data_IF_255270097707
#
_entry.id   IF_255270097707
#
_cell.length_a   1.000
_cell.length_b   1.000
_cell.length_c   1.000
_cell.angle_alpha   90.00
_cell.angle_beta   90.00
_cell.angle_gamma   90.00
#
_symmetry.space_group_name_H-M   'P 1'
#
loop_
_entity.id
_entity.type
_entity.pdbx_description
1 polymer ?
#
# COMPACT_ATOMS: atom_id res chain seq x y z
N UNK A 1 -16.51 17.00 -0.31
CA UNK A 1 -14.55 16.51 0.14
C UNK A 1 -14.24 17.36 -0.56
N UNK A 2 -12.87 17.41 -0.44
CA UNK A 2 -12.06 17.52 -1.71
C UNK A 2 -11.71 17.08 -2.72
N UNK A 3 -11.87 15.73 -3.01
CA UNK A 3 -12.08 15.15 -4.78
C UNK A 3 -13.01 15.91 -4.87
N UNK A 4 -14.58 15.35 -4.41
CA UNK A 4 -15.95 16.00 -4.80
C UNK A 4 -15.53 17.90 -5.90
N UNK A 5 -14.81 18.66 -5.05
CA UNK A 5 -14.52 19.67 -5.58
C UNK A 5 -13.70 19.97 -6.67
N UNK A 6 -12.94 18.89 -6.59
CA UNK A 6 -11.69 19.03 -8.16
C UNK A 6 -12.36 17.99 -8.92
N UNK A 7 -13.30 16.84 -8.76
CA UNK A 7 -14.35 16.17 -9.60
C UNK A 7 -15.18 17.39 -10.63
N UNK A 8 -16.06 18.25 -9.63
CA UNK A 8 -17.11 19.51 -10.03
C UNK A 8 -16.11 20.39 -11.23
N UNK A 9 -14.51 20.83 -10.47
CA UNK A 9 -13.90 21.39 -11.10
C UNK A 9 -13.44 21.34 -12.70
N UNK A 10 -13.26 20.25 -12.93
CA UNK A 10 -12.72 19.25 -14.34
C UNK A 10 -13.93 18.82 -14.50
N UNK A 11 -14.96 18.71 -14.56
CA UNK A 11 -16.38 18.47 -15.51
C UNK A 11 -16.56 19.55 -15.76
N UNK A 12 -16.18 21.42 -15.35
CA UNK A 12 -16.47 22.32 -15.90
C UNK A 12 -15.20 22.57 -17.37
N UNK A 13 -14.51 21.68 -17.59
CA UNK A 13 -13.51 21.41 -18.90
C UNK A 13 -12.85 22.96 -18.56
N UNK A 14 -12.13 22.97 -17.79
CA UNK A 14 -11.37 24.02 -17.59
C UNK A 14 -10.43 24.84 -18.63
N UNK A 15 -10.79 25.91 -19.46
CA UNK A 15 -9.78 26.35 -21.25
C UNK A 15 -8.23 26.33 -20.57
N UNK A 16 -8.23 27.15 -19.33
CA UNK A 16 -6.86 27.53 -18.73
C UNK A 16 -6.12 26.63 -18.54
N UNK A 17 -6.11 25.16 -17.89
CA UNK A 17 -5.56 24.26 -17.80
C UNK A 17 -5.60 23.05 -19.02
N UNK A 18 -6.28 23.46 -19.67
CA UNK A 18 -5.96 22.12 -21.29
C UNK A 18 -5.03 23.47 -21.61
N UNK A 19 -4.92 24.29 -22.19
CA UNK A 19 -4.12 25.30 -22.73
C UNK A 19 -2.34 25.16 -22.07
N UNK A 20 -2.64 25.00 -20.71
CA UNK A 20 -1.25 24.83 -19.95
C UNK A 20 -1.00 22.96 -20.01
N UNK A 21 -1.81 22.20 -20.20
CA UNK A 21 -1.15 20.72 -20.60
C UNK A 21 -0.95 20.70 -22.04
N UNK A 22 -1.50 21.33 -23.22
CA UNK A 22 -1.10 21.57 -24.57
C UNK A 22 0.16 22.01 -24.32
N UNK A 23 0.47 22.97 -23.79
CA UNK A 23 1.74 23.67 -23.48
C UNK A 23 2.79 23.09 -22.87
N UNK A 24 2.91 21.94 -22.18
CA UNK A 24 3.56 21.39 -21.20
C UNK A 24 3.73 19.70 -21.77
N UNK A 25 3.20 19.21 -22.46
CA UNK A 25 3.02 17.76 -23.05
C UNK A 25 3.79 17.64 -24.08
N UNK A 26 4.38 17.18 -25.03
CA UNK A 26 4.47 16.99 -26.06
C UNK A 26 3.55 16.47 -27.07
N UNK A 27 3.43 17.44 -28.30
CA UNK A 27 2.03 17.37 -29.14
C UNK A 27 1.44 16.10 -30.04
N UNK A 28 2.74 14.88 -29.52
CA UNK A 28 3.07 13.55 -30.42
C UNK A 28 1.83 12.75 -29.36
N UNK A 29 1.41 13.28 -27.80
CA UNK A 29 0.77 12.83 -27.06
C UNK A 29 -0.75 13.38 -26.92
N UNK A 30 -1.10 13.98 -27.23
CA UNK A 30 -2.24 15.08 -27.18
C UNK A 30 -3.29 14.30 -27.26
N UNK A 31 -3.38 13.71 -28.73
CA UNK A 31 -4.59 12.74 -29.14
C UNK A 31 -4.47 11.48 -28.30
N UNK A 32 -3.63 10.70 -28.23
CA UNK A 32 -3.13 9.50 -27.20
C UNK A 32 -3.73 10.26 -25.70
N UNK A 33 -3.64 11.29 -25.17
CA UNK A 33 -4.00 11.50 -24.18
C UNK A 33 -5.47 12.16 -23.86
N UNK A 34 -6.49 12.48 -25.08
CA UNK A 34 -7.21 13.30 -25.32
C UNK A 34 -7.19 14.69 -24.49
N UNK A 35 -6.10 15.10 -24.83
CA UNK A 35 -6.31 16.66 -24.21
C UNK A 35 -6.95 17.70 -24.70
N UNK A 36 -6.90 17.40 -26.09
CA UNK A 36 -7.81 18.56 -26.89
C UNK A 36 -9.74 18.33 -26.44
N UNK A 37 -9.82 17.50 -25.96
CA UNK A 37 -11.43 17.08 -26.20
C UNK A 37 -11.78 16.65 -24.40
N UNK A 38 -10.54 16.62 -23.27
CA UNK A 38 -10.87 16.40 -22.05
C UNK A 38 -11.11 14.86 -21.70
N UNK A 39 -10.77 14.27 -22.71
CA UNK A 39 -10.98 12.59 -22.62
C UNK A 39 -10.34 12.38 -21.40
N UNK A 40 -8.59 12.64 -20.92
CA UNK A 40 -8.19 12.40 -19.49
C UNK A 40 -9.15 12.58 -18.54
N UNK A 41 -9.99 13.15 -18.47
CA UNK A 41 -10.65 13.56 -17.20
C UNK A 41 -11.79 12.47 -16.90
N UNK A 42 -12.36 11.74 -18.04
CA UNK A 42 -12.84 10.40 -17.78
C UNK A 42 -12.04 8.92 -17.27
N UNK A 43 -10.51 9.16 -17.59
CA UNK A 43 -9.50 8.34 -17.60
C UNK A 43 -9.49 8.60 -15.64
N UNK A 44 -9.54 9.62 -15.25
CA UNK A 44 -8.85 10.29 -14.08
C UNK A 44 -10.29 10.09 -12.78
N UNK A 45 -11.26 10.72 -13.22
CA UNK A 45 -12.12 10.48 -12.27
C UNK A 45 -13.84 10.36 -12.87
N UNK A 46 -13.73 9.88 -13.80
CA UNK A 46 -14.92 8.66 -14.43
C UNK A 46 -15.23 7.82 -13.64
N UNK A 47 -16.21 6.58 -14.08
CA UNK A 47 -16.53 5.62 -12.78
C UNK A 47 -15.40 4.55 -12.53
N UNK A 48 -14.69 4.04 -13.96
CA UNK A 48 -13.07 3.07 -13.65
C UNK A 48 -11.85 4.35 -13.60
N UNK A 49 -12.12 5.31 -13.65
CA UNK A 49 -10.76 6.50 -13.35
C UNK A 49 -9.88 6.19 -12.51
N UNK A 50 -8.54 5.84 -12.57
CA UNK A 50 -7.77 5.64 -11.44
C UNK A 50 -8.30 6.56 -9.84
N UNK A 51 -8.44 7.43 -9.87
CA UNK A 51 -8.71 8.22 -8.88
C UNK A 51 -9.92 8.42 -8.12
N UNK A 52 -11.14 8.02 -8.79
CA UNK A 52 -12.30 7.46 -8.46
C UNK A 52 -12.37 5.82 -7.56
N UNK A 53 -11.49 4.75 -8.55
CA UNK A 53 -11.38 3.50 -7.95
C UNK A 53 -10.62 3.76 -6.30
N UNK A 54 -9.35 4.64 -6.37
CA UNK A 54 -8.50 5.05 -5.28
C UNK A 54 -9.14 5.72 -4.12
N UNK A 55 -9.92 6.68 -4.37
CA UNK A 55 -10.66 7.59 -2.92
C UNK A 55 -12.12 6.43 -2.80
N UNK A 56 -12.59 5.13 -4.04
CA UNK A 56 -13.27 4.59 -3.27
C UNK A 56 -13.04 2.96 -2.55
N UNK A 57 -11.54 2.94 -2.70
CA UNK A 57 -11.23 1.96 -1.72
C UNK A 57 -11.02 2.88 -0.84
N UNK A 58 -10.39 3.94 -0.43
CA UNK A 58 -10.15 4.41 1.13
C UNK A 58 -11.54 4.94 1.64
N UNK A 59 -12.75 5.22 0.92
CA UNK A 59 -13.96 5.38 1.50
C UNK A 59 -14.01 3.95 2.22
N UNK A 60 -14.13 2.93 1.51
CA UNK A 60 -15.06 1.75 2.02
C UNK A 60 -14.01 0.91 2.90
N UNK A 61 -12.51 0.94 2.61
CA UNK A 61 -11.88 0.81 4.15
C UNK A 61 -12.35 1.53 5.48
N UNK A 62 -12.67 2.63 5.26
CA UNK A 62 -12.59 3.62 6.57
C UNK A 62 -14.37 3.27 6.89
N UNK A 63 -15.20 3.14 5.84
CA UNK A 63 -16.48 2.38 6.55
C UNK A 63 -16.28 1.10 7.34
N UNK A 64 -15.79 0.60 6.76
CA UNK A 64 -15.20 -0.97 6.97
C UNK A 64 -14.59 -0.66 9.15
N UNK A 65 -13.60 -0.39 9.22
CA UNK A 65 -13.59 0.58 10.20
C UNK A 65 -14.01 1.16 11.36
N UNK A 66 -15.23 2.05 11.03
CA UNK A 66 -16.24 2.30 11.41
C UNK A 66 -17.07 1.70 11.94
N UNK A 67 -17.64 0.53 11.09
CA UNK A 67 -18.64 -0.50 11.38
C UNK A 67 -17.68 -1.56 12.66
N UNK A 68 -16.40 -2.31 12.38
CA UNK A 68 -16.20 -2.65 13.50
C UNK A 68 -16.02 -1.96 14.94
N UNK A 69 -15.54 -1.07 14.84
CA UNK A 69 -15.62 0.45 15.96
C UNK A 69 -16.93 0.23 16.23
N UNK A 70 -18.27 0.20 15.32
CA UNK A 70 -19.74 0.53 16.25
C UNK A 70 -19.52 -0.51 16.77
N UNK A 71 -19.20 -1.69 16.01
CA UNK A 71 -19.55 -3.34 16.57
C UNK A 71 -18.56 -3.14 18.12
N UNK A 72 -17.73 -2.96 18.32
CA UNK A 72 -16.44 -3.44 19.42
C UNK A 72 -17.86 -2.64 20.55
N UNK A 73 -18.04 -1.01 20.45
CA UNK A 73 -18.80 -0.54 21.39
C UNK A 73 -19.80 -1.39 21.68
N UNK A 74 -20.90 -1.61 20.47
CA UNK A 74 -21.94 -2.50 21.36
C UNK A 74 -21.58 -3.71 22.10
N UNK A 75 -20.98 -4.01 21.81
CA UNK A 75 -20.30 -5.35 22.39
C UNK A 75 -19.89 -4.69 24.06
N UNK A 76 -19.89 -3.76 24.01
CA UNK A 76 -18.80 -3.05 25.44
C UNK A 76 -17.31 -3.36 25.95
N UNK A 77 -17.01 -3.64 24.46
CA UNK A 77 -15.47 -4.00 24.32
C UNK A 77 -14.62 -2.68 24.21
N UNK A 78 -14.58 -2.15 25.44
CA UNK A 78 -13.89 -0.74 25.31
C UNK A 78 -12.43 -1.09 25.16
N UNK A 79 -11.47 -1.94 25.01
CA UNK A 79 -10.27 -2.07 24.70
C UNK A 79 -10.31 -1.87 23.38
N UNK A 80 -10.97 -2.92 22.54
CA UNK A 80 -10.92 -3.10 21.04
C UNK A 80 -11.31 -1.99 20.60
N UNK A 81 -12.60 -1.37 20.74
CA UNK A 81 -12.95 0.06 20.82
C UNK A 81 -11.75 1.09 20.73
N UNK A 82 -11.30 1.01 21.77
CA UNK A 82 -9.65 2.08 22.12
C UNK A 82 -8.79 1.69 20.51
N UNK A 83 -8.91 0.74 20.22
CA UNK A 83 -7.33 0.33 19.52
C UNK A 83 -8.26 0.81 18.07
N UNK A 84 -9.55 0.49 18.16
CA UNK A 84 -10.10 0.94 16.31
C UNK A 84 -10.36 2.43 16.25
N UNK A 85 -10.53 2.82 17.16
CA UNK A 85 -10.71 4.61 17.60
C UNK A 85 -9.16 5.19 17.17
N UNK A 86 -8.27 4.59 17.25
CA UNK A 86 -6.91 5.14 17.26
C UNK A 86 -6.60 4.89 15.84
N UNK A 87 -6.84 3.50 15.48
CA UNK A 87 -6.57 2.60 13.52
C UNK A 87 -6.97 3.82 12.94
N UNK A 88 -8.27 4.34 13.11
CA UNK A 88 -9.20 5.23 11.92
C UNK A 88 -8.53 6.08 12.44
N UNK A 89 -8.34 7.02 13.38
CA UNK A 89 -8.08 8.10 13.54
C UNK A 89 -6.19 8.03 13.06
N UNK A 90 -5.38 7.49 13.18
CA UNK A 90 -4.33 7.26 12.21
C UNK A 90 -4.38 7.16 10.44
N UNK A 91 -5.64 6.29 10.54
CA UNK A 91 -5.83 6.11 8.83
C UNK A 91 -6.45 7.40 8.58
N UNK A 92 -7.12 8.22 8.85
CA UNK A 92 -7.62 9.30 8.65
C UNK A 92 -6.44 10.62 8.50
N UNK A 93 -6.06 10.44 9.90
CA UNK A 93 -5.35 11.80 10.01
C UNK A 93 -3.72 11.54 10.72
N UNK A 94 -3.04 12.24 9.57
CA UNK A 94 -1.48 12.11 10.03
C UNK A 94 -1.16 13.28 10.70
N UNK A 95 -0.86 13.10 12.08
CA UNK A 95 -0.71 14.86 12.91
C UNK A 95 0.83 15.07 12.43
N UNK A 96 1.64 14.45 12.15
CA UNK A 96 3.03 14.95 12.68
C UNK A 96 3.54 15.16 11.51
N UNK A 97 4.27 16.12 11.09
CA UNK A 97 4.53 16.56 10.12
C UNK A 97 5.95 16.38 9.52
N UNK A 98 6.94 15.00 10.36
CA UNK A 98 8.10 14.80 10.16
C UNK A 98 8.42 13.61 9.97
N UNK A 99 7.29 12.98 9.27
CA UNK A 99 7.24 11.30 8.84
C UNK A 99 6.52 10.94 7.56
N UNK A 100 7.31 11.00 6.39
CA UNK A 100 6.41 10.60 5.36
C UNK A 100 5.23 10.16 5.20
N UNK A 101 4.55 11.11 5.52
CA UNK A 101 2.82 11.07 5.90
C UNK A 101 1.79 11.25 4.81
N UNK A 102 0.85 10.39 4.71
CA UNK A 102 -0.46 10.23 4.29
C UNK A 102 -0.46 11.99 3.42
N UNK A 103 0.03 13.09 2.97
CA UNK A 103 0.00 13.96 2.27
C UNK A 103 -1.02 13.26 1.16
N UNK A 104 -1.74 14.26 0.51
CA UNK A 104 -2.18 14.18 -0.86
C UNK A 104 -1.33 13.46 -1.77
N UNK A 105 -0.06 14.01 -1.96
CA UNK A 105 0.94 13.44 -2.82
C UNK A 105 1.38 11.74 -2.18
N UNK A 106 1.53 11.35 -1.45
CA UNK A 106 1.52 9.92 -0.73
C UNK A 106 0.32 9.25 -0.92
N UNK A 107 -1.13 10.11 -1.03
CA UNK A 107 -2.50 8.88 -1.39
C UNK A 107 -2.18 8.76 -2.96
N UNK A 108 -2.18 9.26 -3.42
CA UNK A 108 -1.85 9.30 -4.92
C UNK A 108 -0.96 8.18 -5.63
N UNK A 109 0.19 8.30 -4.91
CA UNK A 109 1.30 8.00 -5.52
C UNK A 109 1.23 6.20 -4.81
N UNK A 110 0.46 5.87 -3.65
CA UNK A 110 0.09 4.47 -2.94
C UNK A 110 -1.13 3.92 -4.05
N UNK A 111 -1.70 4.82 -4.50
CA UNK A 111 -3.12 4.12 -5.50
C UNK A 111 -2.46 3.98 -6.76
N UNK A 112 -1.29 4.70 -7.07
CA UNK A 112 -0.56 4.21 -8.39
C UNK A 112 -1.45 5.21 -9.43
N UNK A 113 -1.87 6.59 -8.57
CA UNK A 113 -2.34 7.79 -9.45
C UNK A 113 -1.31 8.41 -10.15
N UNK A 114 -0.21 8.74 -9.07
CA UNK A 114 0.84 9.27 -9.12
C UNK A 114 2.23 7.96 -9.34
N UNK A 115 3.02 8.45 -10.55
CA UNK A 115 3.98 7.62 -10.09
C UNK A 115 5.33 7.43 -8.96
N UNK A 116 5.88 6.47 -8.54
CA UNK A 116 6.66 6.19 -7.57
C UNK A 116 7.95 7.03 -7.73
N UNK A 117 8.10 7.10 -8.85
CA UNK A 117 9.52 8.13 -9.19
C UNK A 117 9.73 9.31 -8.60
N UNK A 118 10.83 9.24 -7.64
CA UNK A 118 10.95 10.66 -6.64
C UNK A 118 10.80 11.19 -5.49
N UNK A 119 9.59 10.48 -5.03
CA UNK A 119 8.89 10.38 -3.86
C UNK A 119 8.71 9.20 -3.06
N UNK A 120 9.43 9.13 -2.14
CA UNK A 120 9.74 8.29 -1.20
C UNK A 120 8.17 7.81 -0.05
N UNK A 121 7.18 7.53 -1.15
CA UNK A 121 6.25 7.09 -0.27
C UNK A 121 5.79 5.92 0.53
N UNK A 122 6.25 4.85 0.08
CA UNK A 122 5.94 3.60 0.35
C UNK A 122 6.38 3.18 1.72
N UNK A 123 6.24 4.24 2.67
CA UNK A 123 7.02 3.71 3.72
C UNK A 123 6.31 2.90 4.79
N UNK A 124 6.53 1.47 5.82
CA UNK A 124 5.83 0.88 6.40
C UNK A 124 6.60 0.80 7.57
N UNK A 125 5.61 0.55 8.28
CA UNK A 125 6.12 0.50 9.69
C UNK A 125 6.08 -0.90 10.17
N UNK A 126 7.43 -1.16 10.97
CA UNK A 126 7.35 -2.49 12.37
C UNK A 126 6.87 -1.84 13.21
N UNK A 127 5.49 -2.33 14.29
CA UNK A 127 5.07 -1.86 15.27
C UNK A 127 5.89 -2.98 16.06
N UNK A 128 6.52 -2.40 17.34
CA UNK A 128 6.88 -3.39 18.25
C UNK A 128 6.12 -4.23 19.02
N UNK A 129 4.82 -3.04 19.43
CA UNK A 129 3.49 -3.69 20.15
C UNK A 129 2.21 -2.84 20.05
N UNK A 130 1.20 -3.79 19.72
CA UNK A 130 0.05 -3.29 18.64
C UNK A 130 -0.86 -2.65 20.03
N UNK A 131 -0.57 -2.76 21.26
CA UNK A 131 -1.12 -2.39 22.31
C UNK A 131 -0.53 -0.88 22.99
N UNK A 132 0.67 -0.80 22.81
CA UNK A 132 1.68 0.18 23.20
C UNK A 132 1.08 1.34 22.30
N UNK A 133 0.63 1.38 21.04
CA UNK A 133 0.41 2.61 20.00
C UNK A 133 -0.59 3.38 20.69
N UNK A 134 -0.19 4.42 21.34
CA UNK A 134 -0.61 5.50 21.69
C UNK A 134 -0.32 5.76 22.88
N UNK A 135 0.72 5.11 23.52
CA UNK A 135 0.77 5.11 25.30
C UNK A 135 2.49 5.40 25.07
N UNK A 136 3.00 6.56 25.43
CA UNK A 136 4.15 7.35 25.20
C UNK A 136 4.72 7.79 23.78
N UNK A 137 6.09 7.74 23.75
CA UNK A 137 7.10 7.82 22.39
C UNK A 137 6.67 6.44 22.14
N UNK A 138 6.10 6.09 21.08
CA UNK A 138 6.66 4.90 20.44
C UNK A 138 7.44 5.23 19.61
N UNK A 139 8.10 3.79 19.43
CA UNK A 139 9.37 3.86 18.64
C UNK A 139 8.99 3.74 17.18
N UNK A 140 9.26 4.74 16.45
CA UNK A 140 8.91 4.67 15.14
C UNK A 140 9.97 3.86 14.10
N UNK A 141 9.92 2.78 13.82
CA UNK A 141 10.66 1.95 13.08
C UNK A 141 9.89 1.73 11.39
N UNK A 142 10.11 2.89 10.99
CA UNK A 142 9.54 3.23 9.41
C UNK A 142 10.82 3.05 8.69
N UNK A 143 10.48 1.92 7.69
CA UNK A 143 11.10 2.27 5.84
C UNK A 143 10.73 2.10 4.78
N UNK A 144 11.20 2.39 4.06
CA UNK A 144 11.04 2.43 2.47
C UNK A 144 10.20 0.53 2.68
N UNK A 145 9.44 0.36 1.88
CA UNK A 145 9.07 -1.35 1.57
C UNK A 145 10.13 -1.55 0.68
N UNK A 146 10.79 -1.29 -0.04
CA UNK A 146 11.57 -2.28 -0.28
C UNK A 146 12.66 -3.08 0.55
N UNK A 147 12.78 -1.85 1.31
CA UNK A 147 13.90 -2.08 2.89
C UNK A 147 13.36 -3.06 3.44
N UNK A 148 12.04 -2.34 3.67
CA UNK A 148 11.06 -3.10 4.87
C UNK A 148 10.97 -4.77 4.48
N UNK A 149 10.94 -5.09 3.31
CA UNK A 149 10.30 -6.60 2.81
C UNK A 149 11.74 -6.99 3.33
N UNK A 150 12.87 -6.86 3.19
CA UNK A 150 14.41 -7.98 3.93
C UNK A 150 14.35 -7.52 5.34
N UNK A 151 14.26 -5.91 5.73
CA UNK A 151 14.58 -5.65 7.28
C UNK A 151 13.31 -5.94 7.68
N UNK A 152 11.82 -5.79 7.62
CA UNK A 152 11.16 -6.27 8.42
C UNK A 152 10.15 -7.55 7.69
N UNK A 153 10.53 -8.32 7.27
CA UNK A 153 10.18 -9.77 6.83
C UNK A 153 9.65 -10.84 8.25
N UNK A 154 8.65 -11.80 8.88
CA UNK A 154 8.96 -12.29 9.56
C UNK A 154 9.83 -13.18 10.22
N UNK A 155 10.12 -13.36 11.04
CA UNK A 155 11.69 -13.66 11.03
C UNK A 155 12.80 -13.09 11.69
N UNK A 156 12.62 -11.72 11.17
CA UNK A 156 14.12 -10.85 11.22
C UNK A 156 13.84 -9.86 12.51
N UNK A 157 15.29 -10.24 12.92
CA UNK A 157 15.08 -9.26 14.07
C UNK A 157 15.88 -7.80 13.87
N UNK A 158 15.16 -6.93 14.93
CA UNK A 158 15.66 -5.71 13.83
C UNK A 158 16.47 -4.78 15.35
N UNK A 159 17.43 -4.40 16.05
CA UNK A 159 17.73 -3.59 17.11
C UNK A 159 17.09 -2.39 16.89
N UNK A 160 16.74 -1.88 18.06
CA UNK A 160 16.51 -0.29 18.01
C UNK A 160 16.43 0.01 19.37
N UNK A 161 16.83 1.15 20.10
CA UNK A 161 16.45 1.63 20.89
C UNK A 161 16.99 0.96 21.90
N UNK A 162 17.92 -0.11 21.89
CA UNK A 162 19.00 -0.77 23.28
C UNK A 162 18.44 -2.11 22.66
N UNK A 163 17.22 -2.40 22.58
CA UNK A 163 16.60 -3.49 22.43
C UNK A 163 16.17 -3.92 20.77
N UNK A 164 16.31 -5.55 21.33
CA UNK A 164 15.68 -6.37 19.74
C UNK A 164 14.76 -6.80 19.66
N UNK A 165 13.76 -6.44 18.78
CA UNK A 165 12.43 -6.70 17.88
C UNK A 165 12.84 -8.07 17.35
N UNK A 166 11.50 -8.97 17.40
CA UNK A 166 11.69 -9.90 16.21
C UNK A 166 9.93 -9.45 15.25
N UNK A 167 10.29 -9.48 14.55
CA UNK A 167 9.33 -9.48 13.33
C UNK A 167 8.52 -10.79 13.39
N UNK A 168 7.44 -10.90 13.52
CA UNK A 168 6.83 -12.15 13.39
C UNK A 168 5.39 -12.16 12.59
N UNK A 169 4.85 -10.96 12.05
CA UNK A 169 3.08 -11.11 11.50
C UNK A 169 3.63 -9.84 10.24
N UNK A 170 2.59 -9.99 8.70
CA UNK A 170 2.30 -9.30 8.43
C UNK A 170 1.10 -8.85 8.85
N UNK A 171 0.96 -7.06 9.26
CA UNK A 171 -0.07 -6.57 10.14
C UNK A 171 -1.41 -6.48 8.62
N UNK A 172 -1.82 -6.96 9.52
CA UNK A 172 -3.99 -7.10 8.49
C UNK A 172 -4.52 -6.25 8.70
N UNK A 173 -5.40 -5.64 7.78
CA UNK A 173 -6.01 -4.85 8.04
C UNK A 173 -7.25 -5.13 9.47
N UNK A 174 -7.79 -4.33 10.73
CA UNK A 174 -8.52 -4.56 11.45
C UNK A 174 -9.60 -5.23 11.10
N UNK A 175 -10.31 -5.82 11.48
CA UNK A 175 -11.83 -6.53 11.45
C UNK A 175 -11.77 -7.40 10.24
N UNK A 176 -10.57 -7.78 9.30
CA UNK A 176 -10.70 -8.96 8.32
C UNK A 176 -9.85 -10.02 9.13
N UNK A 177 -10.60 -11.57 8.74
CA UNK A 177 -9.79 -12.73 8.85
C UNK A 177 -8.06 -12.85 7.92
N UNK A 178 -7.29 -13.63 8.00
CA UNK A 178 -6.16 -13.69 7.46
C UNK A 178 -6.45 -14.15 5.89
N UNK A 179 -7.56 -14.71 5.73
CA UNK A 179 -8.16 -15.26 4.38
C UNK A 179 -8.26 -14.15 3.41
N UNK A 180 -9.53 -12.82 3.79
CA UNK A 180 -9.58 -11.45 3.16
C UNK A 180 -7.77 -10.72 2.91
N UNK A 181 -6.84 -10.86 3.46
CA UNK A 181 -5.89 -10.61 3.28
C UNK A 181 -5.04 -11.16 2.21
N UNK A 182 -5.37 -12.39 1.91
CA UNK A 182 -4.91 -13.54 0.57
C UNK A 182 -5.83 -12.78 -0.15
N UNK A 183 -7.15 -12.45 -0.09
CA UNK A 183 -8.05 -12.37 -1.05
C UNK A 183 -8.08 -10.88 -1.85
N UNK A 184 -6.74 -10.29 -1.43
CA UNK A 184 -6.07 -9.32 -2.12
C UNK A 184 -5.00 -9.22 -2.59
N UNK A 185 -4.82 -10.45 -3.20
CA UNK A 185 -3.13 -10.76 -3.40
C UNK A 185 -3.12 -11.26 -4.51
N UNK A 186 -2.07 -10.82 -5.11
CA UNK A 186 -1.73 -10.58 -6.83
C UNK A 186 -0.84 -12.32 -6.99
N UNK A 187 -0.68 -12.60 -8.04
CA UNK A 187 0.74 -13.91 -9.12
C UNK A 187 1.36 -12.98 -9.60
N UNK A 188 2.73 -12.77 -9.06
CA UNK A 188 3.86 -12.41 -9.79
C UNK A 188 4.98 -13.11 -10.11
N UNK A 189 5.31 -14.06 -10.99
CA UNK A 189 6.30 -14.58 -11.86
C UNK A 189 7.09 -13.79 -12.45
N UNK A 190 8.42 -14.06 -12.60
CA UNK A 190 9.09 -13.24 -13.40
C UNK A 190 9.54 -14.07 -14.73
N UNK A 191 9.43 -13.88 -15.83
CA UNK A 191 9.65 -14.42 -16.84
C UNK A 191 11.42 -15.41 -17.03
N UNK A 192 11.16 -16.33 -17.01
CA UNK A 192 12.12 -17.44 -17.78
C UNK A 192 12.92 -16.56 -18.66
N UNK A 193 12.40 -16.73 -19.25
CA UNK A 193 13.27 -16.38 -21.11
C UNK A 193 13.62 -15.06 -21.50
N UNK A 194 12.62 -13.98 -20.71
CA UNK A 194 12.81 -12.40 -20.75
C UNK A 194 13.41 -11.19 -19.28
N UNK A 195 13.11 -11.85 -18.09
CA UNK A 195 13.00 -11.11 -17.28
C UNK A 195 11.24 -10.48 -17.27
N UNK A 196 10.82 -10.34 -18.09
CA UNK A 196 9.51 -9.40 -17.35
C UNK A 196 8.65 -9.67 -16.16
N UNK A 197 8.37 -9.16 -15.56
CA UNK A 197 7.40 -9.90 -14.31
C UNK A 197 6.08 -9.71 -15.16
N UNK A 198 5.27 -10.50 -14.47
CA UNK A 198 3.64 -10.78 -14.73
C UNK A 198 3.10 -10.91 -14.04
N UNK A 199 1.67 -9.96 -14.16
CA UNK A 199 1.09 -10.18 -12.74
C UNK A 199 -0.43 -10.32 -13.23
N UNK A 200 -1.46 -11.23 -12.35
CA UNK A 200 -2.49 -11.25 -12.36
C UNK A 200 -3.30 -11.47 -10.95
N UNK A 201 -4.49 -11.20 -10.72
CA UNK A 201 -5.23 -11.22 -9.61
C UNK A 201 -6.37 -12.68 -10.08
N UNK A 202 -6.61 -13.08 -10.80
CA UNK A 202 -7.14 -14.29 -11.23
C UNK A 202 -5.93 -15.44 -11.36
N UNK A 203 -6.73 -16.82 -9.87
CA UNK A 203 -5.81 -17.86 -9.77
C UNK A 203 -5.54 -18.02 -11.19
N UNK A 204 -4.46 -18.96 -11.22
CA UNK A 204 -3.53 -19.68 -12.57
C UNK A 204 -3.60 -21.05 -12.18
N UNK A 205 -4.90 -21.71 -13.32
CA UNK A 205 -5.05 -22.96 -13.42
C UNK A 205 -4.53 -23.51 -14.83
N UNK A 206 -4.50 -24.87 -14.53
CA UNK A 206 -3.67 -25.73 -16.10
C UNK A 206 -2.65 -25.76 -15.68
N UNK A 207 -2.23 -25.14 -17.47
CA UNK A 207 -0.19 -25.73 -17.51
C UNK A 207 0.65 -24.04 -17.28
N UNK A 208 -0.55 -22.86 -16.96
CA UNK A 208 -0.16 -21.55 -16.80
C UNK A 208 -0.80 -20.48 -17.32
N UNK A 209 0.17 -19.85 -17.93
CA UNK A 209 -0.30 -18.32 -18.66
C UNK A 209 1.41 -18.14 -19.44
N UNK A 210 1.02 -17.28 -20.78
CA UNK A 210 2.28 -17.39 -21.17
C UNK A 210 2.22 -15.61 -20.77
N UNK A 211 3.98 -15.24 -20.80
CA UNK A 211 4.49 -14.40 -20.61
C UNK A 211 3.87 -12.80 -21.48
N UNK A 212 3.45 -11.95 -20.71
CA UNK A 212 2.83 -10.85 -21.89
C UNK A 212 4.07 -10.10 -22.29
N UNK A 213 4.68 -10.34 -22.77
CA UNK A 213 6.13 -9.49 -23.10
C UNK A 213 6.14 -10.62 -24.45
N UNK A 214 7.37 -11.65 -23.95
CA UNK A 214 7.44 -12.75 -24.79
C UNK A 214 6.53 -13.88 -25.86
N UNK A 215 5.15 -14.19 -25.05
CA UNK A 215 4.71 -15.56 -25.27
C UNK A 215 5.63 -16.66 -24.60
N UNK A 216 6.24 -16.86 -24.25
CA UNK A 216 6.53 -17.76 -23.74
C UNK A 216 5.89 -18.53 -22.38
N UNK A 217 5.37 -19.42 -22.41
CA UNK A 217 4.72 -20.14 -21.23
C UNK A 217 5.35 -20.16 -19.64
N UNK A 218 4.66 -19.71 -19.23
CA UNK A 218 5.40 -19.47 -17.24
C UNK A 218 4.35 -20.81 -16.88
N UNK A 219 5.45 -22.11 -16.69
CA UNK A 219 4.28 -23.03 -15.63
C UNK A 219 3.52 -22.33 -14.73
N UNK A 220 2.67 -23.45 -14.28
CA UNK A 220 1.89 -23.08 -12.92
C UNK A 220 2.51 -22.76 -11.70
N UNK A 221 3.52 -23.48 -11.71
CA UNK A 221 4.19 -23.77 -10.08
C UNK A 221 4.81 -22.20 -10.08
N UNK A 222 5.58 -21.62 -11.14
CA UNK A 222 6.07 -20.94 -10.79
C UNK A 222 4.97 -19.45 -10.47
N UNK A 223 3.74 -19.76 -10.64
CA UNK A 223 2.63 -18.16 -9.71
C UNK A 223 2.70 -18.67 -8.95
N UNK A 224 2.89 -18.24 -7.74
CA UNK A 224 3.06 -18.04 -6.23
C UNK A 224 2.22 -17.01 -6.43
N UNK A 225 1.24 -16.96 -4.93
CA UNK A 225 0.18 -15.78 -4.46
C UNK A 225 1.23 -15.08 -3.63
N UNK A 226 1.44 -13.47 -3.85
CA UNK A 226 2.10 -12.85 -3.49
C UNK A 226 1.21 -11.87 -2.62
N UNK A 227 1.66 -10.80 -1.59
CA UNK A 227 1.21 -10.27 -0.91
C UNK A 227 1.97 -9.01 -0.57
N UNK A 228 1.62 -7.85 -0.60
CA UNK A 228 1.87 -5.94 -0.15
C UNK A 228 1.85 -6.05 1.09
N UNK A 229 2.77 -5.42 1.65
CA UNK A 229 2.39 -5.50 3.48
C UNK A 229 2.35 -3.93 3.61
N UNK A 230 1.01 -3.44 2.82
CA UNK A 230 0.42 -1.86 2.77
C UNK A 230 0.46 -1.87 4.32
N UNK A 231 0.07 -2.42 4.91
CA UNK A 231 0.19 -2.05 6.71
C UNK A 231 1.18 -1.99 7.40
N UNK A 232 2.32 -2.70 7.10
CA UNK A 232 3.60 -2.73 7.33
C UNK A 232 3.30 -4.21 8.07
N UNK A 233 4.39 -4.61 9.33
CA UNK A 233 5.01 -5.49 10.41
C UNK A 233 4.84 -5.23 11.47
N UNK A 234 4.51 -6.04 12.64
CA UNK A 234 4.32 -5.95 13.45
C UNK A 234 5.64 -7.60 14.35
N UNK A 235 6.07 -6.86 15.22
CA UNK A 235 6.59 -7.87 16.11
C UNK A 235 6.08 -8.50 17.34
N UNK A 236 7.05 -9.48 18.18
CA UNK A 236 6.47 -10.23 18.64
C UNK A 236 6.10 -9.02 20.04
N UNK A 237 5.39 -9.41 21.01
CA UNK A 237 4.98 -8.34 22.05
C UNK A 237 6.16 -8.20 22.80
N UNK A 238 7.11 -8.76 23.27
CA UNK A 238 8.19 -8.55 24.15
C UNK A 238 9.11 -8.70 23.02
N UNK A 239 10.27 -7.25 23.32
CA UNK A 239 11.54 -6.88 23.13
C UNK A 239 12.57 -7.42 24.14
N UNK A 240 13.36 -8.27 23.24
CA UNK A 240 14.74 -9.35 23.94
C UNK A 240 15.79 -8.05 24.11
N UNK A 241 16.63 -8.25 24.92
CA UNK A 241 18.03 -8.25 25.23
C UNK A 241 18.69 -8.26 23.57
N UNK A 242 19.26 -6.89 23.52
CA UNK A 242 20.67 -7.20 22.23
C UNK A 242 21.58 -8.41 22.36
N UNK A 243 21.43 -9.08 21.56
CA UNK A 243 22.48 -10.46 21.86
C UNK A 243 24.09 -9.70 21.56
N UNK A 244 24.99 -10.93 21.96
CA UNK A 244 26.42 -10.63 21.33
C UNK A 244 26.68 -10.91 20.15
N UNK A 245 25.44 -11.74 19.34
CA UNK A 245 25.72 -12.25 18.09
C UNK A 245 25.60 -10.70 17.15
N UNK A 246 25.93 -10.96 15.86
CA UNK A 246 24.95 -10.23 14.62
C UNK A 246 23.24 -10.88 14.36
N UNK A 247 22.54 -9.48 14.37
CA UNK A 247 20.46 -9.68 14.15
C UNK A 247 21.02 -10.72 12.79
N UNK A 248 20.52 -11.42 12.83
CA UNK A 248 20.01 -12.41 11.62
C UNK A 248 18.54 -11.96 10.98
N UNK A 249 19.78 -11.58 9.36
CA UNK A 249 18.49 -11.00 8.17
C UNK A 249 18.80 -12.52 7.59
N UNK A 250 17.49 -13.32 7.68
CA UNK A 250 17.75 -14.40 6.60
C UNK A 250 16.74 -14.71 5.43
N UNK A 251 16.75 -12.99 4.77
CA UNK A 251 15.83 -12.89 3.67
C UNK A 251 17.28 -12.91 2.63
N UNK A 252 16.93 -13.89 1.82
CA UNK A 252 17.70 -13.57 0.41
C UNK A 252 16.28 -12.52 -0.17
N UNK A 253 16.67 -11.42 -0.56
CA UNK A 253 15.71 -10.23 -1.36
C UNK A 253 16.37 -11.01 -2.42
N UNK A 254 15.63 -12.06 -3.59
CA UNK A 254 15.66 -12.35 -4.95
C UNK A 254 15.08 -10.96 -5.72
N UNK A 255 16.03 -10.31 -6.77
CA UNK A 255 16.15 -9.10 -7.02
C UNK A 255 14.29 -8.67 -7.74
N UNK A 256 13.77 -8.41 -7.34
CA UNK A 256 12.44 -8.23 -8.16
C UNK A 256 12.17 -6.70 -8.05
N UNK A 257 12.89 -6.08 -9.12
CA UNK A 257 12.77 -4.41 -9.63
C UNK A 257 11.61 -4.55 -10.23
#
# INVERSE_FOLDING_TARGET
GGYELLKEYLNTQPENLRQLLLRSIPTKMHQRLGISDFGWINRLCGENGVLEIAVQDFRGTVAEMERELFACRRRHDDEAAGVWSRTLRNFRCSKDDNAGKKSLIGFLVRNNVLPKYGFPVDTVELIPDINAVGRGKALQLARDLQMAIAEYAPGAEVVADGKMYVSRYIRKMPGKNADAAWEKGFYCPKCPTCGQPNFTKDPVTGSGRECVSCHTPIKRLSWRKTLEPRMGFCAEKEARPVPMHRPEHDFKTDDYY
#
